data_IF_097258784875
#
_entry.id   IF_097258784875
#
_cell.length_a   1.000
_cell.length_b   1.000
_cell.length_c   1.000
_cell.angle_alpha   90.00
_cell.angle_beta   90.00
_cell.angle_gamma   90.00
#
_symmetry.space_group_name_H-M   'P 1'
#
loop_
_entity.id
_entity.type
_entity.pdbx_description
1 polymer ?
#
# COMPACT_ATOMS: atom_id res chain seq x y z
N UNK A 1 3.79 3.54 20.18
CA UNK A 1 3.96 5.17 21.25
C UNK A 1 4.79 6.20 20.78
N UNK A 2 6.36 6.27 19.77
CA UNK A 2 6.28 7.40 19.64
C UNK A 2 5.83 7.24 18.07
N UNK A 3 5.49 6.29 16.86
CA UNK A 3 5.04 5.95 15.83
C UNK A 3 3.61 6.36 15.98
N UNK A 4 2.77 6.15 16.88
CA UNK A 4 0.67 6.53 17.07
C UNK A 4 1.54 7.81 16.91
N UNK A 5 2.25 8.94 18.09
CA UNK A 5 2.27 10.17 18.56
C UNK A 5 2.64 11.09 16.90
N UNK A 6 3.39 10.62 15.91
CA UNK A 6 3.77 10.96 14.86
C UNK A 6 2.40 10.84 13.75
N UNK A 7 1.68 9.42 14.17
CA UNK A 7 0.79 9.45 12.69
C UNK A 7 -0.84 10.40 13.28
N UNK A 8 -1.08 10.74 14.62
CA UNK A 8 -2.00 11.26 14.97
C UNK A 8 -1.90 13.16 14.84
N UNK A 9 -0.28 13.73 14.80
CA UNK A 9 0.05 14.99 14.82
C UNK A 9 0.27 15.21 13.43
N UNK A 10 -0.62 15.80 12.67
CA UNK A 10 -0.83 16.22 11.08
C UNK A 10 0.81 16.67 10.45
N UNK A 11 1.44 17.71 11.52
CA UNK A 11 2.50 18.64 10.88
C UNK A 11 4.01 17.43 10.88
N UNK A 12 4.17 16.45 12.24
CA UNK A 12 5.14 15.73 12.07
C UNK A 12 4.78 14.46 10.59
N UNK A 13 3.75 13.72 11.09
CA UNK A 13 3.09 13.18 9.64
C UNK A 13 3.98 13.42 8.42
N UNK A 14 3.57 14.62 8.53
CA UNK A 14 3.88 15.58 7.02
C UNK A 14 5.35 15.49 7.04
N UNK A 15 6.51 15.69 7.89
CA UNK A 15 7.60 15.81 7.77
C UNK A 15 8.21 14.45 7.48
N UNK A 16 7.15 13.17 7.91
CA UNK A 16 7.97 11.69 8.07
C UNK A 16 7.43 11.66 6.14
N UNK A 17 6.09 11.85 5.55
CA UNK A 17 5.60 11.96 4.43
C UNK A 17 6.65 12.38 3.52
N UNK A 18 6.70 13.90 3.45
CA UNK A 18 8.23 14.56 2.88
C UNK A 18 9.38 13.87 2.75
N UNK A 19 9.88 12.97 3.50
CA UNK A 19 11.06 12.34 3.51
C UNK A 19 11.89 12.25 4.74
N UNK A 20 11.56 13.67 5.36
CA UNK A 20 12.57 13.44 6.54
C UNK A 20 12.70 12.66 7.75
N UNK A 21 13.96 11.88 7.77
CA UNK A 21 14.23 11.39 9.22
C UNK A 21 13.89 11.60 10.69
N UNK A 22 12.95 11.24 11.19
CA UNK A 22 12.08 11.86 12.51
C UNK A 22 12.27 10.56 13.30
N UNK A 23 12.53 11.14 14.63
CA UNK A 23 12.57 10.72 15.44
C UNK A 23 11.98 11.15 17.20
N UNK A 24 11.14 10.91 17.64
CA UNK A 24 10.36 10.67 18.93
C UNK A 24 11.38 10.63 19.92
N UNK A 25 12.28 10.93 20.57
CA UNK A 25 13.12 10.45 21.88
C UNK A 25 13.00 11.06 22.79
N UNK A 26 12.20 10.67 24.44
CA UNK A 26 12.62 11.32 25.57
C UNK A 26 12.10 13.04 25.73
N UNK A 27 10.81 12.83 25.10
CA UNK A 27 10.31 14.87 24.89
C UNK A 27 10.74 15.40 23.80
N UNK A 28 11.97 15.06 22.77
CA UNK A 28 12.40 15.57 21.56
C UNK A 28 12.09 14.95 20.68
N UNK A 29 11.75 15.84 19.35
CA UNK A 29 12.33 15.76 18.20
C UNK A 29 13.32 15.83 17.69
N UNK A 30 13.66 15.15 17.20
CA UNK A 30 14.93 14.66 16.64
C UNK A 30 14.84 14.54 14.92
N UNK A 31 15.66 14.92 14.44
CA UNK A 31 15.42 15.03 12.79
C UNK A 31 17.11 14.67 11.96
N UNK A 32 16.86 13.48 11.73
CA UNK A 32 18.47 13.26 11.26
C UNK A 32 19.10 13.51 10.14
N UNK A 33 19.92 13.22 9.44
CA UNK A 33 20.50 13.31 8.42
C UNK A 33 20.17 14.68 7.53
N UNK A 34 20.35 15.75 8.38
CA UNK A 34 20.67 17.29 8.22
C UNK A 34 21.95 17.30 7.44
N UNK A 35 22.49 17.61 5.91
CA UNK A 35 23.47 17.79 5.61
C UNK A 35 23.81 19.52 5.74
N UNK A 36 25.38 19.88 5.97
CA UNK A 36 25.65 20.97 6.32
C UNK A 36 27.15 21.20 5.97
N UNK A 37 27.98 21.86 5.54
CA UNK A 37 29.21 22.62 4.85
C UNK A 37 30.16 22.64 6.53
N UNK A 38 30.82 22.38 6.82
CA UNK A 38 31.84 22.48 7.89
C UNK A 38 32.77 23.63 7.51
N UNK A 39 33.65 23.73 8.46
CA UNK A 39 34.75 24.67 8.53
C UNK A 39 35.84 24.56 7.34
N UNK A 40 36.13 23.06 6.34
CA UNK A 40 36.49 22.66 5.72
C UNK A 40 36.42 22.42 4.23
N UNK A 41 35.44 23.22 4.62
CA UNK A 41 34.36 23.21 3.21
C UNK A 41 34.19 21.70 3.15
N UNK A 42 33.81 20.75 3.85
CA UNK A 42 33.50 19.47 3.18
C UNK A 42 31.97 19.16 4.01
N UNK A 43 30.95 18.60 2.84
CA UNK A 43 29.20 17.89 3.41
C UNK A 43 29.61 17.25 4.46
N UNK A 44 28.99 17.53 5.89
CA UNK A 44 28.56 16.80 6.18
C UNK A 44 27.46 16.23 7.12
N UNK A 45 26.86 15.47 8.06
CA UNK A 45 25.41 15.51 8.18
C UNK A 45 25.23 15.58 9.79
N UNK A 46 24.20 16.49 10.23
CA UNK A 46 24.20 16.42 11.88
C UNK A 46 22.91 16.14 11.90
N UNK A 47 22.07 16.56 13.14
CA UNK A 47 20.30 16.58 13.64
C UNK A 47 20.40 17.61 14.12
N UNK A 48 18.95 18.10 13.63
CA UNK A 48 18.39 19.06 14.19
C UNK A 48 17.74 18.36 15.34
N UNK A 49 17.27 19.10 16.82
CA UNK A 49 16.42 18.79 17.79
C UNK A 49 15.48 19.70 18.47
N UNK A 50 14.78 19.58 18.79
CA UNK A 50 13.18 20.32 19.16
C UNK A 50 13.06 19.42 20.26
N UNK A 51 11.99 20.27 21.65
CA UNK A 51 11.37 20.21 22.44
C UNK A 51 10.48 19.71 22.05
N UNK A 52 9.95 18.53 22.00
CA UNK A 52 8.42 17.93 21.47
C UNK A 52 7.37 18.42 22.53
N UNK A 53 6.47 19.60 22.30
CA UNK A 53 5.05 20.02 23.18
C UNK A 53 3.96 19.40 22.52
N UNK A 54 2.90 18.79 23.63
CA UNK A 54 2.15 17.82 23.58
C UNK A 54 0.80 18.57 23.69
N UNK A 55 -0.35 18.75 22.87
CA UNK A 55 -1.48 19.52 23.07
C UNK A 55 -2.30 18.39 24.07
N UNK A 56 -2.15 17.13 23.23
CA UNK A 56 -2.45 16.00 24.84
C UNK A 56 -1.35 15.18 24.32
N UNK A 57 -2.12 13.56 24.89
CA UNK A 57 -0.70 12.51 24.71
C UNK A 57 -0.63 12.04 23.67
N UNK A 58 -1.35 12.56 22.53
CA UNK A 58 -1.64 11.75 21.13
C UNK A 58 -1.41 13.21 20.23
N UNK A 59 -1.06 14.21 20.53
CA UNK A 59 -1.06 14.64 19.40
C UNK A 59 0.24 16.59 19.54
N UNK A 60 0.85 16.46 18.66
CA UNK A 60 1.84 17.99 18.97
C UNK A 60 0.53 19.50 19.50
N UNK A 61 1.51 19.97 20.15
CA UNK A 61 0.66 21.15 20.32
C UNK A 61 1.89 22.46 20.05
N UNK A 62 1.75 23.61 19.49
CA UNK A 62 2.46 24.28 19.06
C UNK A 62 3.60 24.71 19.90
N UNK A 63 5.16 24.71 19.10
CA UNK A 63 6.15 24.75 19.78
C UNK A 63 6.56 25.56 20.78
N UNK A 64 6.86 25.74 21.74
CA UNK A 64 7.20 26.28 22.98
C UNK A 64 8.09 27.25 22.97
N UNK A 65 9.28 27.39 21.66
CA UNK A 65 9.87 27.94 21.86
C UNK A 65 10.02 27.96 20.26
N UNK A 66 11.27 28.95 19.49
CA UNK A 66 11.55 29.06 18.23
C UNK A 66 13.13 28.22 17.92
N UNK A 67 13.86 28.03 19.44
CA UNK A 67 15.22 27.73 19.50
C UNK A 67 15.09 26.40 19.19
N UNK A 68 15.80 25.88 17.89
CA UNK A 68 16.56 24.51 18.14
C UNK A 68 17.64 24.37 18.20
N UNK A 69 17.84 22.68 18.88
CA UNK A 69 19.32 22.63 19.04
C UNK A 69 19.62 21.41 18.00
N UNK A 70 21.17 21.43 18.24
CA UNK A 70 22.00 20.54 16.77
C UNK A 70 22.87 20.22 17.21
N UNK A 71 22.81 18.46 17.13
CA UNK A 71 24.33 17.93 16.98
C UNK A 71 24.86 17.61 15.47
N UNK A 72 26.37 18.01 15.82
CA UNK A 72 27.57 17.74 14.68
C UNK A 72 28.55 18.89 15.08
N UNK A 73 28.93 19.57 14.10
CA UNK A 73 29.93 20.57 13.69
C UNK A 73 28.81 21.79 13.30
N UNK A 74 29.73 23.06 13.02
CA UNK A 74 29.33 24.45 12.91
C UNK A 74 28.56 24.30 11.38
N UNK A 75 27.46 24.69 11.01
CA UNK A 75 26.96 25.16 9.71
C UNK A 75 27.59 25.94 9.37
N UNK A 76 28.59 25.97 8.14
CA UNK A 76 29.16 26.81 7.66
C UNK A 76 28.53 27.73 6.31
N UNK A 77 28.58 28.70 5.69
CA UNK A 77 28.29 28.93 3.80
C UNK A 77 29.58 27.66 3.24
N UNK A 78 29.88 28.50 2.09
CA UNK A 78 30.22 27.75 1.02
C UNK A 78 31.72 27.59 0.85
N UNK A 79 31.88 29.06 1.57
CA UNK A 79 33.23 29.25 1.95
C UNK A 79 33.66 29.18 3.32
N UNK A 80 33.49 28.44 4.30
CA UNK A 80 33.57 27.57 5.43
C UNK A 80 33.30 28.42 6.51
N UNK A 81 32.98 29.51 6.41
CA UNK A 81 32.53 30.99 7.06
C UNK A 81 30.96 30.21 8.19
N UNK A 82 30.82 30.58 9.47
CA UNK A 82 30.33 29.74 9.96
C UNK A 82 28.59 30.74 10.03
N UNK A 83 27.49 30.03 9.70
CA UNK A 83 26.42 30.59 9.96
C UNK A 83 25.79 31.73 10.92
N UNK A 84 26.48 32.86 11.19
CA UNK A 84 26.26 33.51 12.29
C UNK A 84 25.01 34.26 12.46
N UNK A 85 23.81 34.13 11.17
CA UNK A 85 22.47 34.91 11.40
C UNK A 85 21.76 33.85 12.14
N UNK A 86 21.94 32.61 12.63
CA UNK A 86 20.95 31.78 13.26
C UNK A 86 21.66 31.26 14.29
N UNK A 87 22.50 31.45 14.72
CA UNK A 87 23.69 31.33 15.94
C UNK A 87 22.78 32.03 17.22
N UNK A 88 22.79 30.65 18.12
CA UNK A 88 22.51 31.35 19.07
C UNK A 88 23.42 30.95 20.86
N UNK A 89 23.45 29.68 20.91
CA UNK A 89 24.99 29.08 21.59
C UNK A 89 25.76 28.35 20.82
N UNK A 90 27.05 27.96 21.01
CA UNK A 90 27.65 26.92 20.68
C UNK A 90 28.34 26.25 21.76
N UNK A 91 28.02 25.75 22.98
CA UNK A 91 28.39 24.90 23.63
C UNK A 91 27.76 23.39 24.13
N UNK A 92 28.47 22.20 24.25
CA UNK A 92 27.68 21.14 24.45
C UNK A 92 26.72 21.47 25.47
N UNK A 93 25.44 20.72 25.77
CA UNK A 93 24.83 20.30 26.85
C UNK A 93 24.02 19.26 26.82
N UNK A 94 23.70 18.80 27.90
CA UNK A 94 23.01 17.29 28.00
C UNK A 94 21.46 18.12 28.10
N UNK A 95 20.89 17.48 27.46
CA UNK A 95 19.17 18.14 27.03
C UNK A 95 18.41 16.75 28.22
N UNK A 96 18.73 15.33 28.13
CA UNK A 96 18.31 13.91 28.92
C UNK A 96 19.20 13.21 28.94
N UNK A 97 18.59 11.88 29.55
CA UNK A 97 20.12 10.75 29.55
C UNK A 97 20.35 10.44 28.69
N UNK A 98 19.56 10.59 27.36
CA UNK A 98 19.54 10.06 25.77
C UNK A 98 19.89 10.86 24.69
N UNK A 99 20.07 12.73 25.17
CA UNK A 99 20.09 13.37 24.16
C UNK A 99 21.54 14.35 24.52
N UNK A 100 22.75 14.54 23.79
CA UNK A 100 23.80 15.54 24.16
C UNK A 100 23.28 16.43 22.76
N UNK A 101 23.40 17.78 22.90
CA UNK A 101 23.87 18.40 21.88
C UNK A 101 24.67 19.73 21.53
N UNK A 102 24.97 19.71 20.84
CA UNK A 102 26.77 20.55 20.20
C UNK A 102 26.50 22.26 20.49
N UNK A 103 25.24 22.38 19.59
CA UNK A 103 24.67 23.43 19.71
C UNK A 103 23.28 23.94 19.77
N UNK A 104 22.76 25.44 19.72
CA UNK A 104 21.43 25.78 19.26
C UNK A 104 21.56 27.19 18.15
N UNK A 105 20.06 27.09 17.46
CA UNK A 105 20.04 28.40 16.55
C UNK A 105 18.51 28.84 17.39
N UNK A 106 18.73 30.08 16.36
CA UNK A 106 17.50 31.10 16.80
C UNK A 106 17.19 31.67 15.58
N UNK A 107 16.00 31.64 15.07
CA UNK A 107 15.07 32.10 13.98
C UNK A 107 13.87 32.23 14.18
N UNK A 108 13.67 33.45 14.54
CA UNK A 108 12.17 33.40 14.60
C UNK A 108 11.47 34.95 13.90
N UNK A 109 10.33 33.60 13.14
CA UNK A 109 9.85 34.45 12.24
C UNK A 109 8.73 35.54 13.13
N UNK A 110 8.10 36.79 12.58
CA UNK A 110 7.61 37.12 13.67
C UNK A 110 6.22 37.36 14.10
N UNK A 111 5.81 36.08 13.59
CA UNK A 111 4.43 35.22 13.92
C UNK A 111 5.02 33.91 14.89
N UNK A 112 6.00 33.91 15.29
CA UNK A 112 6.50 32.43 15.56
C UNK A 112 6.56 31.43 14.41
N UNK A 113 6.42 30.71 14.81
CA UNK A 113 6.12 28.81 14.32
C UNK A 113 4.40 28.61 14.49
N UNK A 114 3.79 27.92 13.27
CA UNK A 114 2.65 27.36 13.75
C UNK A 114 2.72 26.07 14.12
N UNK A 115 3.52 25.26 13.65
CA UNK A 115 3.77 23.78 14.03
C UNK A 115 5.12 23.56 14.03
N UNK A 116 5.88 22.69 13.67
CA UNK A 116 7.06 21.45 14.26
C UNK A 116 6.97 21.42 12.62
N UNK A 117 6.06 20.88 11.23
CA UNK A 117 6.89 21.10 10.40
C UNK A 117 7.37 22.10 9.39
N UNK A 118 6.83 23.52 9.57
CA UNK A 118 7.57 24.91 9.63
C UNK A 118 8.32 25.20 10.62
N UNK A 119 8.51 24.61 11.47
CA UNK A 119 10.12 25.05 12.13
C UNK A 119 11.23 24.03 11.65
N UNK A 120 10.88 22.84 11.85
CA UNK A 120 11.85 22.06 11.36
C UNK A 120 11.80 22.49 9.49
N UNK A 121 11.61 22.64 8.85
CA UNK A 121 11.03 22.96 7.22
C UNK A 121 12.63 23.92 7.54
N UNK A 122 12.12 25.18 7.92
CA UNK A 122 13.07 26.26 7.70
C UNK A 122 14.38 26.26 7.93
N UNK A 123 14.49 25.64 9.28
CA UNK A 123 15.76 25.33 9.81
C UNK A 123 16.72 24.41 8.80
N UNK A 124 16.21 23.37 8.37
CA UNK A 124 16.75 22.56 7.76
C UNK A 124 17.19 23.23 6.11
N UNK A 125 16.15 24.13 5.48
CA UNK A 125 16.74 24.82 4.36
C UNK A 125 17.53 25.62 4.49
N UNK A 126 17.74 26.21 5.96
CA UNK A 126 18.57 27.22 5.99
C UNK A 126 20.27 26.55 6.19
N UNK A 127 20.44 25.55 6.76
CA UNK A 127 21.88 24.47 7.30
C UNK A 127 22.08 23.87 5.84
N UNK A 128 20.78 23.78 5.29
CA UNK A 128 21.19 22.20 3.73
C UNK A 128 21.66 23.28 2.72
N UNK A 129 21.34 24.54 2.73
CA UNK A 129 21.81 25.42 1.45
C UNK A 129 22.74 25.16 1.31
N UNK A 130 23.85 25.69 1.72
CA UNK A 130 25.58 25.88 1.60
C UNK A 130 25.89 23.88 1.07
N UNK A 131 25.09 23.12 1.62
CA UNK A 131 26.18 21.72 1.10
C UNK A 131 24.90 21.15 -0.47
N UNK A 132 23.70 21.84 -0.54
CA UNK A 132 22.88 21.33 -1.81
C UNK A 132 23.31 22.54 -2.42
N UNK A 133 24.07 23.35 -2.76
CA UNK A 133 24.65 24.08 -3.14
C UNK A 133 25.76 23.67 -4.37
N UNK A 134 26.70 23.21 -3.08
CA UNK A 134 28.14 22.14 -3.66
C UNK A 134 27.99 21.55 -4.23
N UNK A 135 27.27 20.43 -3.54
CA UNK A 135 26.33 19.00 -4.36
C UNK A 135 24.78 18.96 -4.32
N UNK A 136 24.54 19.04 -5.87
CA UNK A 136 23.04 19.04 -5.88
C UNK A 136 22.16 17.70 -5.53
N UNK A 137 23.52 16.79 -5.19
CA UNK A 137 22.95 15.36 -5.17
C UNK A 137 22.50 14.88 -3.78
N UNK A 138 22.57 16.03 -2.89
CA UNK A 138 22.44 15.80 -0.82
C UNK A 138 21.41 16.02 -0.52
N UNK A 139 20.45 15.58 0.58
CA UNK A 139 19.35 15.83 0.34
C UNK A 139 19.04 15.26 2.04
N UNK A 140 17.91 16.15 2.54
CA UNK A 140 17.54 15.83 4.03
C UNK A 140 16.81 14.82 4.00
N UNK A 141 15.88 14.78 3.26
CA UNK A 141 14.93 13.79 3.10
C UNK A 141 15.25 12.59 1.98
N UNK A 142 16.14 11.67 2.62
CA UNK A 142 16.34 10.54 2.42
C UNK A 142 15.11 9.10 2.13
N UNK A 143 14.14 9.76 2.38
CA UNK A 143 12.87 8.28 2.18
C UNK A 143 13.18 7.28 3.16
N UNK A 144 13.65 6.78 3.74
CA UNK A 144 14.47 5.46 4.57
C UNK A 144 13.28 5.16 5.08
N UNK A 145 13.33 4.13 5.21
CA UNK A 145 11.93 2.99 4.77
C UNK A 145 11.60 2.60 6.68
N UNK A 146 10.45 3.07 7.32
CA UNK A 146 10.00 3.43 8.33
C UNK A 146 9.11 1.88 8.80
N UNK A 147 10.04 0.93 9.46
CA UNK A 147 9.47 -0.32 9.68
C UNK A 147 7.95 -0.15 10.72
N UNK A 148 7.12 -1.00 10.74
CA UNK A 148 6.05 -0.93 11.44
C UNK A 148 6.64 -2.12 12.51
N UNK A 149 7.38 -1.11 13.33
CA UNK A 149 8.16 -1.81 14.99
C UNK A 149 6.83 -1.89 16.05
N UNK A 150 5.86 -0.93 15.61
CA UNK A 150 4.99 -1.46 17.15
C UNK A 150 3.66 -2.55 16.67
N UNK A 151 4.15 -3.16 15.40
CA UNK A 151 2.56 -3.80 15.10
C UNK A 151 1.48 -2.93 15.12
N UNK A 152 1.28 -1.90 15.00
CA UNK A 152 0.44 -1.17 14.62
C UNK A 152 -0.35 -1.46 13.35
N UNK A 153 0.25 -2.33 12.46
CA UNK A 153 -0.77 -2.05 11.30
C UNK A 153 -0.69 -3.39 10.41
N UNK A 154 -1.13 -3.74 9.81
CA UNK A 154 -0.68 -4.59 8.51
C UNK A 154 0.55 -5.11 7.65
N UNK A 155 1.16 -3.78 7.40
CA UNK A 155 2.39 -4.01 6.88
C UNK A 155 3.61 -4.27 7.70
N UNK A 156 4.25 -4.56 6.74
CA UNK A 156 5.75 -4.55 7.35
C UNK A 156 6.22 -3.39 7.30
N UNK A 157 6.06 -2.18 6.99
CA UNK A 157 6.28 -0.34 7.01
C UNK A 157 5.24 -0.09 6.71
N UNK A 158 5.40 1.69 6.63
CA UNK A 158 4.37 2.45 6.85
C UNK A 158 3.71 2.56 5.65
N UNK A 159 2.38 2.65 5.60
CA UNK A 159 1.88 3.10 4.39
C UNK A 159 1.98 4.69 4.29
N UNK A 160 2.72 5.42 3.64
CA UNK A 160 2.96 6.53 3.84
C UNK A 160 2.31 7.47 2.36
N UNK A 161 1.91 6.41 1.36
CA UNK A 161 0.72 6.73 0.20
C UNK A 161 -0.76 7.18 0.59
N UNK A 162 -0.92 6.50 1.32
CA UNK A 162 -2.36 7.02 2.12
C UNK A 162 -2.21 7.91 2.46
N UNK A 163 -1.48 8.10 3.29
CA UNK A 163 -0.95 9.34 3.94
C UNK A 163 -0.77 10.97 3.71
N UNK A 164 -0.07 10.72 2.73
CA UNK A 164 -0.07 11.79 1.36
C UNK A 164 -1.01 12.48 0.52
N UNK A 165 -2.14 11.43 0.47
CA UNK A 165 -2.74 11.35 -0.07
C UNK A 165 -4.24 12.10 0.50
N UNK A 166 -3.96 12.17 1.66
CA UNK A 166 -5.41 12.21 2.96
C UNK A 166 -6.23 11.09 2.49
N UNK A 167 -6.00 10.18 1.98
CA UNK A 167 -6.90 9.07 1.70
C UNK A 167 -7.13 8.12 2.75
N UNK A 168 -6.05 7.64 4.19
CA UNK A 168 -6.16 7.16 4.74
C UNK A 168 -7.66 6.69 5.50
N UNK A 169 -7.94 7.76 6.12
CA UNK A 169 -10.21 7.49 6.69
C UNK A 169 -10.91 6.58 5.95
N UNK A 170 -10.32 6.92 3.95
CA UNK A 170 -11.49 6.36 3.39
C UNK A 170 -10.56 4.89 3.14
N UNK A 171 -9.49 4.43 3.37
CA UNK A 171 -9.11 2.95 3.10
C UNK A 171 -9.09 2.34 4.74
N UNK A 172 -9.50 2.99 5.57
CA UNK A 172 -10.08 2.61 6.84
C UNK A 172 -11.07 1.73 7.04
N UNK A 173 -12.14 2.08 6.30
CA UNK A 173 -13.15 1.39 5.35
C UNK A 173 -12.69 -0.43 5.22
N UNK A 174 -11.74 -0.39 4.78
CA UNK A 174 -10.79 -2.30 4.60
C UNK A 174 -10.59 -2.81 6.02
N UNK A 175 -10.23 -2.40 6.97
CA UNK A 175 -9.18 -2.10 7.70
C UNK A 175 -10.20 -3.74 8.52
N UNK A 176 -11.13 -3.92 8.81
CA UNK A 176 -11.85 -4.96 9.51
C UNK A 176 -11.71 -6.56 8.37
N UNK A 177 -12.02 -6.46 7.11
CA UNK A 177 -12.79 -7.14 6.42
C UNK A 177 -11.07 -8.56 6.26
N UNK A 178 -11.58 -9.78 6.15
CA UNK A 178 -10.97 -10.89 5.56
C UNK A 178 -11.25 -10.81 3.74
N UNK A 179 -10.43 -11.11 3.22
CA UNK A 179 -10.80 -11.49 1.73
C UNK A 179 -10.00 -12.60 1.45
N UNK A 180 -10.27 -13.09 1.15
CA UNK A 180 -10.53 -14.78 0.16
C UNK A 180 -10.26 -14.69 -1.30
N UNK A 181 -9.33 -15.41 -1.47
CA UNK A 181 -8.85 -15.23 -3.25
C UNK A 181 -8.85 -16.63 -3.44
N UNK A 182 -9.43 -16.94 -4.85
CA UNK A 182 -9.88 -18.28 -4.82
C UNK A 182 -9.70 -19.20 -6.58
N UNK A 183 -8.11 -19.50 -6.56
CA UNK A 183 -7.37 -19.31 -8.24
C UNK A 183 -6.38 -18.31 -8.25
N UNK A 184 -4.80 -18.75 -7.88
CA UNK A 184 -4.00 -17.76 -7.78
C UNK A 184 -3.46 -17.79 -9.68
N UNK A 185 -4.10 -17.89 -10.31
CA UNK A 185 -3.65 -18.36 -12.11
C UNK A 185 -3.87 -17.02 -12.23
N UNK A 186 -3.07 -16.35 -13.34
CA UNK A 186 -3.20 -15.17 -13.80
C UNK A 186 -4.13 -13.80 -12.86
N UNK A 187 -5.77 -13.91 -13.37
CA UNK A 187 -6.83 -13.04 -13.05
C UNK A 187 -6.59 -12.87 -11.02
N UNK A 188 -6.37 -14.31 -10.31
CA UNK A 188 -6.25 -14.23 -8.96
C UNK A 188 -5.44 -13.48 -8.24
N UNK A 189 -4.08 -14.06 -9.16
CA UNK A 189 -2.65 -13.29 -8.36
C UNK A 189 -2.63 -11.85 -8.90
N UNK A 190 -2.89 -11.12 -9.94
CA UNK A 190 -3.01 -9.52 -10.29
C UNK A 190 -4.49 -8.74 -8.67
N UNK A 191 -5.46 -9.86 -8.61
CA UNK A 191 -5.83 -9.35 -7.24
C UNK A 191 -5.19 -9.40 -5.72
N UNK A 192 -4.75 -10.27 -6.17
CA UNK A 192 -3.46 -10.84 -4.79
C UNK A 192 -2.89 -9.10 -4.66
N UNK A 193 -2.31 -9.15 -5.69
CA UNK A 193 -1.30 -7.75 -5.83
C UNK A 193 -2.41 -6.82 -5.49
N UNK A 194 -3.21 -6.85 -5.93
CA UNK A 194 -4.02 -5.30 -5.31
C UNK A 194 -3.98 -5.23 -3.89
N UNK A 195 -5.15 -6.30 -3.32
CA UNK A 195 -5.31 -6.73 -1.71
C UNK A 195 -4.63 -6.19 -1.22
N UNK A 196 -3.18 -7.09 -1.29
CA UNK A 196 -2.52 -6.66 -0.38
C UNK A 196 -1.56 -5.30 -0.28
N UNK A 197 -2.04 -4.35 -0.78
CA UNK A 197 -1.65 -3.01 -0.98
C UNK A 197 -2.84 -2.21 -0.02
N UNK A 198 -3.85 -3.02 0.53
CA UNK A 198 -5.32 -2.59 0.87
C UNK A 198 -4.61 -2.62 2.60
N UNK A 199 -5.21 -2.49 3.60
CA UNK A 199 -5.38 -2.11 4.87
C UNK A 199 -6.60 -3.48 5.92
N UNK A 200 -6.82 -4.12 4.79
CA UNK A 200 -7.24 -5.36 5.31
C UNK A 200 -7.21 -6.42 6.09
N UNK A 201 -7.66 -7.15 6.79
CA UNK A 201 -7.34 -7.73 8.36
C UNK A 201 -6.40 -9.09 7.76
N UNK A 202 -6.91 -9.82 7.03
CA UNK A 202 -5.84 -10.68 6.55
C UNK A 202 -6.63 -11.51 5.25
N UNK A 203 -5.58 -11.82 4.55
CA UNK A 203 -5.53 -12.44 3.18
C UNK A 203 -5.74 -13.34 2.69
N UNK A 204 -6.38 -14.71 2.56
CA UNK A 204 -6.70 -16.19 2.37
C UNK A 204 -6.44 -15.99 0.77
N UNK A 205 -5.44 -17.24 0.36
CA UNK A 205 -5.20 -17.28 -0.65
C UNK A 205 -5.25 -19.11 -1.15
N UNK A 206 -6.11 -19.43 -1.52
CA UNK A 206 -6.50 -20.90 -2.08
C UNK A 206 -6.04 -21.05 -3.61
N UNK A 207 -5.06 -21.79 -4.14
CA UNK A 207 -4.49 -22.68 -5.17
C UNK A 207 -4.04 -24.27 -4.84
N UNK A 208 -4.57 -24.87 -5.50
CA UNK A 208 -3.69 -26.76 -5.55
C UNK A 208 -2.85 -26.64 -6.75
N UNK A 209 -2.13 -25.55 -7.27
CA UNK A 209 -1.45 -26.49 -8.58
C UNK A 209 -0.25 -25.26 -8.24
N UNK A 210 0.55 -25.86 -8.77
CA UNK A 210 2.43 -25.03 -9.00
C UNK A 210 2.45 -24.37 -9.94
N UNK A 211 3.53 -23.59 -9.60
CA UNK A 211 3.95 -22.11 -10.25
C UNK A 211 4.72 -22.48 -11.23
N UNK A 212 4.30 -22.89 -12.52
CA UNK A 212 5.01 -23.24 -14.01
C UNK A 212 5.59 -22.28 -14.54
N UNK A 213 6.63 -22.08 -15.36
CA UNK A 213 7.25 -20.94 -16.01
C UNK A 213 5.96 -20.56 -16.92
N UNK A 214 5.37 -20.82 -17.59
CA UNK A 214 4.14 -20.61 -18.20
C UNK A 214 3.04 -19.53 -17.64
N UNK A 215 3.37 -19.66 -16.29
CA UNK A 215 2.56 -18.66 -15.67
C UNK A 215 3.25 -17.39 -15.46
N UNK A 216 4.08 -17.74 -14.84
CA UNK A 216 5.21 -16.16 -15.12
C UNK A 216 4.57 -14.99 -15.94
N UNK A 217 4.38 -15.36 -17.33
CA UNK A 217 3.93 -14.09 -18.37
C UNK A 217 2.58 -13.77 -18.24
N UNK A 218 1.78 -14.68 -17.37
CA UNK A 218 0.72 -14.28 -17.30
C UNK A 218 0.01 -13.75 -16.02
N UNK A 219 1.02 -13.58 -15.34
CA UNK A 219 1.04 -13.52 -13.53
C UNK A 219 1.95 -11.92 -13.27
N UNK A 220 1.29 -11.38 -12.03
CA UNK A 220 1.92 -10.28 -11.34
C UNK A 220 3.91 -10.73 -11.16
N UNK A 221 4.71 -9.84 -10.98
CA UNK A 221 6.02 -9.91 -10.76
C UNK A 221 6.89 -10.44 -12.06
N UNK A 222 7.82 -10.44 -11.69
CA UNK A 222 9.47 -11.25 -12.23
C UNK A 222 9.97 -12.13 -11.66
N UNK A 223 9.10 -13.46 -11.91
CA UNK A 223 9.62 -14.70 -11.07
C UNK A 223 11.23 -14.84 -11.73
N UNK A 224 11.82 -15.05 -10.94
CA UNK A 224 13.17 -15.53 -10.89
C UNK A 224 13.88 -17.38 -11.44
N UNK A 225 14.42 -17.16 -12.38
CA UNK A 225 14.84 -18.95 -12.62
C UNK A 225 15.08 -19.26 -11.73
N UNK A 226 15.61 -19.16 -10.35
CA UNK A 226 15.56 -20.33 -8.95
C UNK A 226 14.26 -20.52 -8.68
N UNK A 227 13.09 -19.27 -8.82
CA UNK A 227 11.70 -19.54 -8.34
C UNK A 227 11.15 -20.61 -9.42
N UNK A 228 11.57 -20.48 -10.62
CA UNK A 228 10.61 -21.62 -11.71
C UNK A 228 11.40 -22.83 -11.32
N UNK A 229 12.66 -22.93 -10.89
CA UNK A 229 13.53 -24.64 -10.87
C UNK A 229 12.88 -24.96 -9.58
N UNK A 230 12.94 -24.06 -8.31
CA UNK A 230 12.06 -24.68 -7.04
C UNK A 230 10.58 -25.22 -7.96
N UNK A 231 10.10 -24.66 -8.48
CA UNK A 231 8.47 -25.32 -8.74
C UNK A 231 7.53 -25.36 -7.58
N UNK A 232 7.61 -24.09 -6.71
CA UNK A 232 6.40 -23.98 -5.63
C UNK A 232 5.43 -24.36 -6.25
N UNK A 233 4.66 -24.37 -4.81
CA UNK A 233 2.71 -24.47 -5.05
C UNK A 233 2.77 -23.29 -4.88
N UNK A 234 1.79 -22.60 -6.08
CA UNK A 234 1.69 -20.81 -5.97
C UNK A 234 1.09 -20.27 -5.12
N UNK A 235 0.23 -20.93 -3.77
CA UNK A 235 0.42 -20.33 -3.24
C UNK A 235 1.18 -19.80 -2.33
N UNK A 236 2.41 -21.24 -2.05
CA UNK A 236 3.99 -20.75 -1.34
C UNK A 236 4.60 -19.10 -1.96
N UNK A 237 4.72 -19.77 -3.18
CA UNK A 237 5.50 -18.57 -4.26
C UNK A 237 4.62 -17.41 -3.54
N UNK A 238 3.43 -16.84 -4.24
CA UNK A 238 2.60 -15.35 -3.63
C UNK A 238 2.69 -15.41 -2.46
N UNK A 239 2.55 -15.98 -1.35
CA UNK A 239 2.50 -16.04 0.48
C UNK A 239 4.13 -14.80 0.22
N UNK A 240 5.05 -15.99 0.05
CA UNK A 240 6.52 -15.23 0.31
C UNK A 240 7.31 -14.23 -0.73
N UNK A 241 6.35 -14.13 -1.66
CA UNK A 241 6.39 -12.75 -2.31
C UNK A 241 5.81 -11.29 -1.85
N UNK A 242 4.60 -11.63 -1.06
CA UNK A 242 3.65 -10.60 -0.95
C UNK A 242 4.02 -10.59 0.53
N UNK A 243 4.21 -11.23 1.26
CA UNK A 243 5.41 -11.27 2.40
C UNK A 243 6.08 -10.26 2.65
N UNK A 244 6.83 -9.67 1.81
CA UNK A 244 7.91 -8.62 2.17
C UNK A 244 7.16 -7.28 2.67
N UNK A 245 5.66 -6.99 1.99
CA UNK A 245 5.08 -5.89 2.55
C UNK A 245 4.62 -5.55 3.38
N UNK A 246 3.40 -7.26 3.55
CA UNK A 246 2.07 -7.38 4.47
C UNK A 246 2.23 -8.53 5.15
N UNK A 247 1.77 -8.23 6.29
CA UNK A 247 1.45 -9.56 7.20
C UNK A 247 0.02 -10.22 7.13
N UNK A 248 -0.04 -11.15 7.78
CA UNK A 248 -1.60 -12.18 7.69
C UNK A 248 -2.30 -12.34 6.35
N UNK A 249 -1.08 -12.48 5.08
CA UNK A 249 -1.22 -13.43 4.24
C UNK A 249 -1.45 -14.90 4.58
N UNK A 250 -2.64 -15.78 4.66
CA UNK A 250 -2.92 -17.54 4.77
C UNK A 250 -2.82 -17.73 3.45
N UNK A 251 -2.02 -18.41 3.33
CA UNK A 251 -1.92 -19.83 2.31
C UNK A 251 -2.36 -21.36 2.20
N UNK A 252 -3.59 -21.55 1.85
CA UNK A 252 -3.90 -22.46 1.71
C UNK A 252 -4.22 -23.67 0.11
N UNK A 253 -3.01 -24.58 0.29
CA UNK A 253 -2.41 -25.44 -1.20
C UNK A 253 -2.96 -26.17 -1.19
N UNK A 254 -4.56 -26.05 -1.03
CA UNK A 254 -5.21 -27.07 -1.60
C UNK A 254 -6.93 -26.70 -2.72
N UNK A 255 -7.30 -27.14 -3.68
CA UNK A 255 -8.11 -26.69 -4.33
C UNK A 255 -9.88 -26.51 -3.53
N UNK A 256 -10.14 -25.65 -3.75
CA UNK A 256 -11.96 -25.37 -2.69
C UNK A 256 -12.46 -26.62 -3.26
N UNK A 257 -13.26 -27.49 -2.37
CA UNK A 257 -14.26 -28.52 -2.79
C UNK A 257 -15.13 -28.65 -1.72
N UNK A 258 -16.37 -29.22 -2.15
CA UNK A 258 -17.61 -29.46 -1.14
C UNK A 258 -17.42 -29.12 0.00
N UNK A 259 -16.26 -30.53 0.74
CA UNK A 259 -15.67 -30.74 1.52
C UNK A 259 -15.49 -29.65 2.70
N UNK A 260 -14.69 -28.45 2.23
CA UNK A 260 -14.03 -27.19 2.64
C UNK A 260 -14.86 -25.63 2.47
N UNK A 261 -15.80 -25.95 1.78
CA UNK A 261 -16.26 -24.87 1.78
C UNK A 261 -16.73 -24.04 2.89
N UNK A 262 -16.88 -24.10 4.00
CA UNK A 262 -17.28 -23.74 5.23
C UNK A 262 -16.15 -22.91 6.03
N UNK A 263 -14.61 -23.14 5.00
CA UNK A 263 -13.72 -22.28 5.41
C UNK A 263 -13.96 -20.46 4.97
N UNK A 264 -14.82 -20.53 3.83
CA UNK A 264 -15.57 -19.08 3.63
C UNK A 264 -16.51 -18.43 4.60
N UNK A 265 -17.23 -19.09 5.59
CA UNK A 265 -17.80 -18.37 6.39
C UNK A 265 -17.76 -17.67 6.94
N UNK A 266 -16.19 -17.23 7.47
CA UNK A 266 -15.61 -16.14 8.06
C UNK A 266 -15.22 -14.80 6.93
N UNK A 267 -15.38 -15.34 5.93
CA UNK A 267 -14.98 -14.14 5.11
C UNK A 267 -15.64 -13.20 4.97
N UNK A 268 -15.03 -11.87 4.97
CA UNK A 268 -16.14 -10.07 3.99
C UNK A 268 -16.71 -10.31 2.53
N UNK A 269 -15.52 -11.11 1.79
CA UNK A 269 -15.30 -10.30 0.82
C UNK A 269 -14.80 -12.04 -0.24
N UNK A 270 -15.53 -12.21 -1.07
CA UNK A 270 -14.59 -13.41 -2.17
C UNK A 270 -14.16 -13.15 -3.36
N UNK A 271 -13.49 -13.40 -3.89
CA UNK A 271 -13.22 -13.17 -5.23
C UNK A 271 -12.57 -14.59 -5.94
N UNK A 272 -13.56 -15.21 -6.26
CA UNK A 272 -13.95 -16.60 -6.88
C UNK A 272 -12.69 -16.60 -8.77
N UNK A 273 -11.87 -16.80 -9.05
CA UNK A 273 -11.05 -17.17 -10.04
C UNK A 273 -10.49 -18.50 -9.99
N UNK A 274 -11.43 -18.76 -10.92
CA UNK A 274 -11.32 -20.62 -10.90
C UNK A 274 -12.03 -20.90 -12.66
N UNK A 275 -10.98 -21.99 -13.24
CA UNK A 275 -11.49 -22.13 -14.82
C UNK A 275 -12.43 -22.74 -15.16
N UNK A 276 -13.09 -23.74 -13.92
CA UNK A 276 -13.91 -25.05 -14.10
C UNK A 276 -15.16 -24.28 -13.68
N UNK A 277 -16.06 -24.31 -14.98
CA UNK A 277 -17.77 -24.03 -14.09
C UNK A 277 -18.40 -24.66 -13.35
N UNK A 278 -17.98 -25.97 -13.23
CA UNK A 278 -18.68 -26.54 -12.12
C UNK A 278 -18.15 -26.53 -10.57
N UNK A 279 -17.10 -26.22 -10.61
CA UNK A 279 -16.28 -25.34 -9.67
C UNK A 279 -16.59 -24.10 -9.02
N UNK A 280 -17.06 -23.43 -9.99
CA UNK A 280 -17.41 -22.22 -9.64
C UNK A 280 -18.45 -22.11 -9.41
N UNK A 281 -19.76 -22.66 -10.38
CA UNK A 281 -21.09 -22.65 -9.58
C UNK A 281 -21.29 -23.46 -8.08
N UNK A 282 -20.59 -24.40 -7.71
CA UNK A 282 -20.52 -24.79 -6.57
C UNK A 282 -20.03 -24.03 -5.30
N UNK A 283 -19.01 -23.06 -5.70
CA UNK A 283 -18.57 -22.15 -5.04
C UNK A 283 -19.43 -20.90 -4.53
N UNK A 284 -20.07 -20.53 -5.85
CA UNK A 284 -20.47 -19.18 -5.77
C UNK A 284 -21.84 -19.40 -5.26
N UNK A 285 -22.98 -20.38 -5.58
CA UNK A 285 -24.07 -21.15 -4.70
C UNK A 285 -23.94 -21.25 -3.68
N UNK A 286 -22.90 -22.03 -2.71
CA UNK A 286 -22.48 -21.85 -1.38
C UNK A 286 -22.16 -20.60 -0.68
N UNK A 287 -21.45 -19.48 -1.45
CA UNK A 287 -21.17 -18.26 -1.00
C UNK A 287 -22.88 -17.41 -0.38
N UNK A 288 -23.75 -17.42 -1.58
CA UNK A 288 -25.08 -17.04 -1.58
C UNK A 288 -25.79 -17.72 -0.02
N UNK A 289 -25.92 -18.95 -0.19
CA UNK A 289 -26.17 -19.46 0.96
C UNK A 289 -25.87 -19.02 1.81
N UNK A 290 -25.01 -18.63 2.56
CA UNK A 290 -24.53 -18.21 3.68
C UNK A 290 -23.99 -16.33 3.68
N UNK A 291 -24.74 -15.66 3.11
CA UNK A 291 -24.64 -14.36 2.66
C UNK A 291 -23.38 -13.86 2.76
N UNK A 292 -22.09 -14.55 2.07
CA UNK A 292 -21.00 -14.07 1.79
C UNK A 292 -20.99 -12.87 0.25
N UNK A 293 -20.22 -11.84 0.53
CA UNK A 293 -20.36 -11.16 -0.70
C UNK A 293 -19.10 -11.66 -1.52
N UNK A 294 -19.43 -11.77 -2.90
CA UNK A 294 -18.46 -12.13 -4.15
C UNK A 294 -18.16 -11.65 -5.37
N UNK A 295 -16.89 -11.58 -6.12
CA UNK A 295 -17.01 -11.32 -7.46
C UNK A 295 -16.36 -12.99 -8.10
N UNK A 296 -17.22 -13.27 -9.14
CA UNK A 296 -16.74 -14.36 -10.01
C UNK A 296 -15.95 -13.38 -11.17
N UNK A 297 -14.96 -14.01 -11.69
CA UNK A 297 -14.27 -13.29 -13.09
C UNK A 297 -13.70 -14.09 -14.03
N UNK A 298 -14.24 -13.91 -15.24
CA UNK A 298 -13.96 -14.50 -16.58
C UNK A 298 -13.53 -14.30 -17.36
N UNK A 299 -12.88 -14.65 -18.51
CA UNK A 299 -11.91 -14.06 -19.62
C UNK A 299 -12.30 -15.22 -20.70
N UNK A 300 -12.99 -14.25 -21.75
CA UNK A 300 -12.76 -15.39 -22.85
C UNK A 300 -12.21 -14.96 -23.96
N UNK A 301 -10.73 -15.37 -24.88
CA UNK A 301 -10.34 -14.96 -25.70
C UNK A 301 -9.94 -16.12 -26.70
N UNK A 302 -9.93 -15.29 -28.08
CA UNK A 302 -10.12 -16.45 -28.82
C UNK A 302 -9.13 -15.60 -30.29
N UNK A 303 -8.93 -16.36 -31.34
CA UNK A 303 -8.23 -15.68 -32.34
C UNK A 303 -9.11 -16.31 -33.77
N UNK A 304 -8.81 -14.35 -34.06
CA UNK A 304 -10.03 -14.12 -35.72
C UNK A 304 -8.62 -13.55 -36.29
N UNK A 305 -8.77 -13.71 -37.74
CA UNK A 305 -7.28 -13.35 -38.60
C UNK A 305 -6.28 -13.14 -38.27
N UNK A 306 -5.50 -13.72 -37.62
CA UNK A 306 -4.27 -13.74 -36.54
C UNK A 306 -4.22 -13.13 -35.60
N UNK A 307 -5.61 -12.09 -34.91
CA UNK A 307 -5.41 -11.38 -34.05
C UNK A 307 -6.12 -11.93 -33.02
N UNK A 308 -5.84 -11.45 -31.77
CA UNK A 308 -6.57 -11.75 -30.88
C UNK A 308 -7.82 -10.77 -30.38
N UNK A 309 -9.16 -11.53 -30.01
CA UNK A 309 -10.57 -10.77 -29.68
C UNK A 309 -11.04 -11.40 -28.05
N UNK A 310 -11.90 -10.93 -28.26
CA UNK A 310 -12.37 -11.68 -26.67
C UNK A 310 -13.15 -10.42 -25.42
N UNK A 311 -13.41 -10.55 -24.31
CA UNK A 311 -13.73 -10.03 -23.74
C UNK A 311 -13.14 -10.28 -21.77
N UNK A 312 -13.54 -9.40 -20.76
CA UNK A 312 -13.34 -9.89 -19.30
C UNK A 312 -14.76 -9.26 -18.97
N UNK A 313 -15.10 -10.56 -17.97
CA UNK A 313 -15.95 -10.12 -17.33
C UNK A 313 -16.25 -10.35 -15.78
N UNK A 314 -16.79 -9.53 -14.74
CA UNK A 314 -16.78 -9.55 -13.26
C UNK A 314 -18.20 -9.64 -13.28
N UNK A 315 -18.86 -11.12 -12.70
CA UNK A 315 -20.23 -10.96 -11.96
C UNK A 315 -20.21 -11.16 -10.51
N UNK A 316 -21.03 -10.06 -9.61
CA UNK A 316 -20.75 -9.93 -8.66
C UNK A 316 -22.18 -10.33 -7.83
N UNK A 317 -22.11 -10.91 -6.93
CA UNK A 317 -23.41 -11.11 -5.46
C UNK A 317 -23.37 -10.78 -4.26
N UNK A 318 -24.34 -9.84 -3.74
CA UNK A 318 -24.67 -9.67 -2.13
C UNK A 318 -25.37 -10.07 -1.82
N UNK A 319 -26.00 -9.75 0.00
CA UNK A 319 -26.93 -10.07 0.33
C UNK A 319 -28.38 -9.31 -0.49
N UNK A 320 -27.89 -7.94 -1.21
CA UNK A 320 -28.90 -7.29 -2.19
C UNK A 320 -29.20 -7.73 -3.39
N UNK A 321 -28.08 -8.11 -3.82
CA UNK A 321 -28.54 -9.00 -5.54
C UNK A 321 -27.56 -9.75 -5.76
N UNK A 322 -28.36 -11.15 -6.05
CA UNK A 322 -27.86 -12.62 -6.19
C UNK A 322 -28.59 -13.23 -7.64
N UNK A 323 -29.69 -12.82 -7.40
CA UNK A 323 -31.00 -12.88 -8.48
C UNK A 323 -30.96 -13.19 -10.16
N UNK A 324 -29.93 -12.54 -10.11
CA UNK A 324 -29.51 -12.78 -11.74
C UNK A 324 -28.30 -13.70 -11.92
N UNK A 325 -27.68 -14.36 -10.80
CA UNK A 325 -26.34 -15.08 -11.10
C UNK A 325 -26.58 -16.30 -11.95
N UNK A 326 -28.08 -16.81 -12.11
CA UNK A 326 -27.95 -18.23 -13.27
C UNK A 326 -28.53 -17.67 -14.06
N UNK A 327 -28.11 -16.50 -15.07
CA UNK A 327 -28.34 -16.11 -16.14
C UNK A 327 -26.31 -15.82 -16.62
N UNK A 328 -26.09 -15.65 -15.49
CA UNK A 328 -24.36 -15.08 -15.49
C UNK A 328 -23.70 -16.39 -15.58
N UNK A 329 -23.42 -16.96 -14.93
CA UNK A 329 -22.90 -18.31 -14.05
C UNK A 329 -23.62 -19.47 -14.57
N UNK A 330 -23.16 -20.05 -15.80
CA UNK A 330 -23.64 -21.38 -15.88
C UNK A 330 -23.13 -22.92 -15.49
N UNK A 331 -23.83 -23.79 -15.37
CA UNK A 331 -23.51 -25.18 -14.50
C UNK A 331 -22.65 -25.63 -15.65
N UNK A 332 -22.50 -25.98 -16.67
CA UNK A 332 -22.00 -26.56 -17.89
C UNK A 332 -20.81 -26.18 -18.44
N UNK A 333 -19.75 -26.25 -18.88
CA UNK A 333 -19.02 -25.87 -20.22
C UNK A 333 -20.27 -26.88 -21.11
N UNK A 334 -20.42 -25.36 -22.02
CA UNK A 334 -21.15 -25.92 -23.27
C UNK A 334 -20.73 -26.96 -24.27
N UNK A 335 -21.33 -28.05 -24.15
CA UNK A 335 -21.17 -29.24 -24.94
C UNK A 335 -20.33 -29.47 -26.64
N UNK A 336 -19.42 -27.63 -27.03
CA UNK A 336 -19.35 -27.57 -28.31
C UNK A 336 -18.47 -27.05 -28.25
N UNK A 337 -16.92 -26.73 -27.01
CA UNK A 337 -15.99 -26.14 -26.96
C UNK A 337 -14.71 -26.83 -26.90
N UNK A 338 -14.52 -27.59 -28.52
CA UNK A 338 -13.29 -27.78 -28.78
C UNK A 338 -12.56 -27.10 -29.24
N UNK A 339 -13.19 -25.86 -29.55
CA UNK A 339 -12.34 -24.65 -29.75
C UNK A 339 -11.86 -23.63 -28.30
N UNK A 340 -12.71 -23.92 -27.38
CA UNK A 340 -12.01 -22.94 -25.97
C UNK A 340 -10.45 -22.98 -26.07
N UNK A 341 -9.95 -22.28 -26.49
CA UNK A 341 -8.91 -21.93 -26.26
C UNK A 341 -8.67 -20.99 -25.09
N UNK A 342 -7.93 -21.72 -23.86
CA UNK A 342 -7.19 -20.93 -23.09
C UNK A 342 -6.38 -19.98 -22.94
N UNK A 343 -6.57 -19.34 -24.21
CA UNK A 343 -5.75 -18.18 -24.00
C UNK A 343 -5.58 -17.27 -23.02
N UNK A 344 -4.76 -16.87 -22.29
CA UNK A 344 -4.68 -15.85 -21.38
C UNK A 344 -3.22 -15.06 -21.21
N UNK A 345 -3.74 -13.75 -21.48
CA UNK A 345 -2.39 -12.74 -21.69
C UNK A 345 -2.47 -11.94 -20.29
N UNK A 346 -1.72 -11.24 -20.06
CA UNK A 346 -0.85 -10.75 -18.87
C UNK A 346 -2.00 -9.14 -18.39
N UNK A 347 -1.78 -8.20 -19.48
CA UNK A 347 -3.24 -7.40 -19.47
C UNK A 347 -4.23 -7.41 -19.35
N UNK A 348 -4.92 -8.75 -20.22
CA UNK A 348 -6.21 -8.80 -20.01
C UNK A 348 -6.49 -9.44 -18.46
N UNK A 349 -5.69 -10.47 -17.81
CA UNK A 349 -5.88 -10.99 -16.60
C UNK A 349 -5.96 -9.91 -15.39
N UNK A 350 -5.16 -8.74 -15.73
CA UNK A 350 -4.73 -7.68 -14.93
C UNK A 350 -5.77 -6.67 -15.01
N UNK A 351 -6.86 -6.68 -16.46
CA UNK A 351 -7.44 -5.68 -16.40
C UNK A 351 -8.73 -5.97 -16.13
N UNK A 352 -9.51 -7.54 -15.95
CA UNK A 352 -9.93 -8.21 -15.16
C UNK A 352 -10.12 -8.08 -13.41
N UNK A 353 -8.58 -8.37 -13.33
CA UNK A 353 -8.49 -8.43 -11.51
C UNK A 353 -8.55 -6.63 -11.57
N UNK A 354 -8.68 -5.81 -11.80
CA UNK A 354 -8.71 -4.39 -11.91
C UNK A 354 -10.27 -4.15 -11.47
N UNK A 355 -11.19 -4.43 -12.56
CA UNK A 355 -12.55 -4.41 -12.23
C UNK A 355 -12.83 -5.29 -10.79
N UNK A 356 -12.27 -6.26 -10.72
CA UNK A 356 -12.95 -7.03 -9.71
C UNK A 356 -12.68 -5.95 -8.63
N UNK A 357 -11.40 -6.08 -8.66
CA UNK A 357 -11.28 -4.77 -7.32
C UNK A 357 -12.05 -3.85 -7.07
N UNK A 358 -12.31 -3.03 -8.38
CA UNK A 358 -13.10 -1.67 -8.75
C UNK A 358 -14.41 -2.05 -8.23
N UNK A 359 -15.23 -2.87 -8.43
CA UNK A 359 -16.62 -3.69 -7.61
C UNK A 359 -16.35 -3.80 -6.23
N UNK A 360 -15.47 -4.96 -5.77
CA UNK A 360 -15.32 -4.70 -4.51
C UNK A 360 -15.12 -3.74 -3.64
N UNK A 361 -13.99 -2.16 -3.82
CA UNK A 361 -14.10 -1.36 -3.46
C UNK A 361 -15.24 -0.58 -3.30
N UNK A 362 -16.26 0.21 -5.07
CA UNK A 362 -17.31 -0.17 -4.52
C UNK A 362 -17.99 -0.17 -3.43
N UNK A 363 -18.58 -1.79 -3.05
CA UNK A 363 -19.45 -2.27 -2.47
C UNK A 363 -19.04 -2.13 -0.91
N UNK A 364 -17.68 -1.78 -0.77
CA UNK A 364 -17.32 -1.15 0.62
C UNK A 364 -17.16 0.32 0.72
N UNK A 365 -17.54 1.32 -0.19
CA UNK A 365 -17.91 2.30 0.04
C UNK A 365 -16.64 3.21 0.15
N UNK A 366 -15.78 2.62 -1.09
CA UNK A 366 -14.34 3.57 -1.18
C UNK A 366 -14.11 4.36 -2.12
N UNK A 367 -15.17 3.84 -3.24
CA UNK A 367 -15.23 4.83 -4.50
C UNK A 367 -17.04 4.96 -4.40
N UNK A 368 -16.73 6.01 -4.66
CA UNK A 368 -18.37 6.43 -5.34
C UNK A 368 -19.32 5.66 -6.41
N UNK A 369 -20.01 4.81 -5.99
CA UNK A 369 -20.93 4.09 -7.43
C UNK A 369 -22.59 4.56 -7.52
N UNK A 370 -22.77 5.06 -8.33
CA UNK A 370 -23.96 5.62 -9.51
C UNK A 370 -24.90 4.54 -10.09
N UNK A 371 -23.97 3.46 -10.58
CA UNK A 371 -25.02 2.45 -11.78
C UNK A 371 -25.13 1.39 -10.63
N UNK A 372 -24.22 1.22 -9.41
CA UNK A 372 -24.41 0.10 -8.25
C UNK A 372 -24.93 -1.41 -9.27
N UNK A 373 -23.77 -1.23 -10.59
CA UNK A 373 -23.92 -2.60 -11.19
C UNK A 373 -23.26 -3.75 -10.86
N UNK A 374 -23.75 -5.37 -10.84
CA UNK A 374 -23.17 -6.79 -10.56
C UNK A 374 -22.54 -6.97 -11.55
N UNK A 375 -23.04 -7.05 -12.87
CA UNK A 375 -22.48 -7.27 -13.47
C UNK A 375 -21.64 -6.04 -14.64
N UNK A 376 -20.49 -6.25 -14.66
CA UNK A 376 -19.29 -5.75 -15.62
C UNK A 376 -18.87 -6.18 -16.87
N UNK A 377 -18.74 -5.96 -18.19
CA UNK A 377 -18.18 -7.10 -19.21
C UNK A 377 -17.18 -5.65 -20.09
N UNK A 378 -16.07 -6.04 -20.48
CA UNK A 378 -15.21 -5.33 -21.63
C UNK A 378 -14.82 -6.64 -22.60
N UNK A 379 -15.05 -5.61 -23.48
CA UNK A 379 -15.21 -6.17 -25.64
C UNK A 379 -13.86 -5.59 -25.97
N UNK A 380 -13.03 -6.66 -26.40
CA UNK A 380 -11.88 -5.92 -26.99
C UNK A 380 -11.41 -5.51 -27.53
N UNK A 381 -12.37 -5.90 -28.77
CA UNK A 381 -12.64 -5.40 -30.38
C UNK A 381 -13.11 -4.25 -30.85
N UNK A 382 -14.18 -3.17 -29.30
CA UNK A 382 -14.57 -2.33 -30.03
C UNK A 382 -14.72 -1.14 -28.32
N UNK A 383 -13.52 -2.02 -27.80
CA UNK A 383 -12.95 -0.89 -26.40
C UNK A 383 -14.36 -0.32 -25.71
N UNK A 384 -14.97 -1.25 -25.10
CA UNK A 384 -16.41 -1.16 -24.59
C UNK A 384 -16.29 -1.50 -23.41
N UNK A 385 -16.97 -0.97 -22.33
CA UNK A 385 -17.36 -1.85 -20.98
C UNK A 385 -18.89 -1.64 -21.29
N UNK A 386 -19.76 -2.54 -20.35
CA UNK A 386 -21.05 -2.96 -20.06
C UNK A 386 -20.99 -2.94 -18.67
N UNK A 387 -22.35 -2.27 -18.31
CA UNK A 387 -22.39 -2.18 -16.82
C UNK A 387 -23.92 -3.10 -16.65
N UNK A 388 -24.59 -3.73 -16.19
CA UNK A 388 -25.58 -4.19 -16.06
C UNK A 388 -25.95 -4.86 -14.93
N UNK A 389 -27.16 -5.56 -14.33
CA UNK A 389 -27.47 -6.28 -13.12
C UNK A 389 -27.47 -5.04 -12.10
N UNK A 390 -27.96 -3.97 -12.34
CA UNK A 390 -28.10 -2.69 -11.32
C UNK A 390 -29.49 -3.23 -10.24
N UNK A 391 -28.95 -3.30 -8.76
CA UNK A 391 -29.75 -2.55 -8.09
C UNK A 391 -30.83 -1.74 -8.12
N UNK A 392 -31.90 -1.66 -8.00
CA UNK A 392 -33.42 -0.59 -7.92
C UNK A 392 -33.06 0.30 -7.60
#
# INVERSE_FOLDING_TARGET
MSQQLINHSPDLKRLRDEGYEIEVRGGYLLIHHIPFVDQNNQIQYGILVTTLTLSCNERTGTPDNHVIHFIGDNPCEIDGTVITAIQHSNTTSVLNHQVTVNRSFSNKPAAGYPNYYEKVKRYADIISAPAKYLDPSVTEKTFKVIPDSGNETVFEYIDTNSSRANIEMINAKLERQKIAIIGLGGTGAYILDLVAKTPVKEIHIYDGDTFDQHNAFRSPGAASMNDLYENPRKVSYYQKLYSNMRKYIHGHDYYVKKENLQELDQMDYVFVCVDKNAVRKIITDYLVSVDVAFSDVGLGVNVVDDKLTGAVRVTSASRDKNDHLPLRIFSEDSDNNEYATNIQVAELNALNAVFAILKWKKLSGIYVDLENEYHSSYSISVSKIFNEDVTP
#
